data_IF_796596952197
#
_entry.id   IF_796596952197
#
_cell.length_a   1.000
_cell.length_b   1.000
_cell.length_c   1.000
_cell.angle_alpha   90.00
_cell.angle_beta   90.00
_cell.angle_gamma   90.00
#
_symmetry.space_group_name_H-M   'P 1'
#
loop_
_entity.id
_entity.type
_entity.pdbx_description
1 polymer ?
#
# COMPACT_ATOMS: atom_id res chain seq x y z
N UNK A 1 8.33 9.73 4.59
CA UNK A 1 9.46 10.93 4.45
C UNK A 1 10.12 10.13 3.39
N UNK A 2 10.18 10.88 2.45
CA UNK A 2 11.25 9.91 1.52
C UNK A 2 12.62 10.02 1.67
N UNK A 3 13.35 8.76 1.74
CA UNK A 3 14.45 8.67 2.08
C UNK A 3 15.55 8.64 0.89
N UNK A 4 16.35 9.88 0.13
CA UNK A 4 17.06 9.80 -0.76
C UNK A 4 18.24 9.06 0.25
N UNK A 5 19.25 8.82 -1.03
CA UNK A 5 20.50 8.17 -0.39
C UNK A 5 21.58 9.66 -0.84
N UNK A 6 22.44 9.07 -0.35
CA UNK A 6 23.59 10.68 -0.78
C UNK A 6 23.88 11.22 -1.77
N UNK A 7 23.42 10.96 -3.02
CA UNK A 7 23.66 10.95 -4.19
C UNK A 7 21.64 11.54 -5.37
N UNK A 8 21.25 11.88 -3.63
CA UNK A 8 19.94 11.81 -4.27
C UNK A 8 18.87 10.89 -5.28
N UNK A 9 19.26 9.84 -5.08
CA UNK A 9 18.27 9.20 -5.37
C UNK A 9 17.29 8.72 -4.55
N UNK A 10 16.12 8.11 -4.53
CA UNK A 10 15.45 7.18 -3.62
C UNK A 10 15.55 6.18 -3.50
N UNK A 11 16.16 6.07 -2.23
CA UNK A 11 16.52 4.88 -1.65
C UNK A 11 15.18 3.80 -1.79
N UNK A 12 15.34 2.98 -2.73
CA UNK A 12 14.28 2.03 -2.55
C UNK A 12 14.25 1.52 -1.11
N UNK A 13 13.41 1.31 -0.39
CA UNK A 13 13.57 0.94 1.13
C UNK A 13 13.08 -0.41 0.98
N UNK A 14 14.12 -1.80 1.13
CA UNK A 14 13.46 -2.62 0.79
C UNK A 14 12.30 -3.52 1.34
N UNK A 15 10.96 -4.25 1.19
CA UNK A 15 9.68 -4.13 1.38
C UNK A 15 9.92 -5.10 3.32
N UNK A 16 9.43 -4.23 3.83
CA UNK A 16 9.04 -4.38 5.46
C UNK A 16 8.10 -5.21 5.81
N UNK A 17 7.88 -6.99 5.77
CA UNK A 17 7.08 -7.60 6.16
C UNK A 17 6.04 -7.55 7.36
N UNK A 18 6.72 -6.80 8.28
CA UNK A 18 6.37 -6.81 9.36
C UNK A 18 5.29 -5.43 9.54
N UNK A 19 5.64 -4.61 8.38
CA UNK A 19 4.83 -3.60 8.90
C UNK A 19 4.14 -3.33 7.68
N UNK A 20 4.22 -3.96 6.19
CA UNK A 20 3.69 -3.49 4.99
C UNK A 20 2.54 -5.11 4.78
N UNK A 21 1.58 -5.28 5.58
CA UNK A 21 0.45 -6.18 5.63
C UNK A 21 -0.52 -6.13 6.56
N UNK A 22 -1.35 -6.59 6.21
CA UNK A 22 -2.98 -6.20 7.20
C UNK A 22 -3.76 -8.02 7.20
N UNK A 23 -4.45 -7.65 8.13
CA UNK A 23 -5.18 -9.12 8.40
C UNK A 23 -6.20 -9.11 7.47
N UNK A 24 -6.81 -9.96 6.57
CA UNK A 24 -8.17 -10.44 6.16
C UNK A 24 -8.40 -11.62 6.17
N UNK A 25 -9.95 -12.28 6.82
CA UNK A 25 -9.88 -13.63 6.30
C UNK A 25 -9.21 -14.52 7.37
N UNK A 26 -8.46 -13.87 8.46
CA UNK A 26 -7.39 -14.90 9.00
C UNK A 26 -6.03 -14.91 8.31
N UNK A 27 -6.01 -14.67 7.26
CA UNK A 27 -4.69 -14.51 6.61
C UNK A 27 -4.26 -12.81 6.30
N UNK A 28 -2.86 -13.29 6.28
CA UNK A 28 -1.98 -12.02 6.26
C UNK A 28 -1.64 -11.39 4.87
N UNK A 29 -2.26 -10.18 4.10
CA UNK A 29 -2.58 -9.87 3.22
C UNK A 29 -1.15 -9.05 2.99
N UNK A 30 -0.05 -9.16 2.11
CA UNK A 30 0.80 -8.56 1.55
C UNK A 30 1.10 -7.55 0.87
N UNK A 31 0.56 -8.31 0.18
CA UNK A 31 0.23 -7.35 -1.62
C UNK A 31 -1.24 -7.58 -1.79
N UNK A 32 -1.95 -6.34 -1.90
CA UNK A 32 -3.78 -6.45 -1.57
C UNK A 32 -4.04 -6.15 -3.36
N UNK A 33 -3.29 -6.54 -3.90
CA UNK A 33 -3.78 -6.76 -5.55
C UNK A 33 -3.81 -8.42 -5.61
N UNK A 34 -3.64 -9.28 -4.86
CA UNK A 34 -3.98 -10.95 -4.70
C UNK A 34 -4.60 -11.37 -4.20
N UNK A 35 -5.39 -12.45 -4.07
CA UNK A 35 -6.34 -12.91 -3.40
C UNK A 35 -5.62 -14.11 -2.03
N UNK A 36 -6.59 -13.72 -1.34
CA UNK A 36 -6.20 -14.66 0.21
C UNK A 36 -5.51 -15.69 0.43
N UNK A 37 -5.81 -16.59 -1.12
CA UNK A 37 -5.32 -17.79 -1.10
C UNK A 37 -4.08 -17.60 -2.73
N UNK A 38 -3.70 -16.28 -2.54
CA UNK A 38 -2.74 -16.65 -3.74
C UNK A 38 -2.89 -16.50 -4.97
N UNK A 39 -3.88 -17.00 -5.30
CA UNK A 39 -4.36 -18.02 -6.92
C UNK A 39 -5.23 -16.57 -7.80
N UNK A 40 -5.69 -15.78 -7.60
CA UNK A 40 -5.92 -14.90 -8.01
C UNK A 40 -5.91 -13.38 -8.20
N UNK A 41 -5.83 -12.68 -9.10
CA UNK A 41 -6.04 -10.89 -8.87
C UNK A 41 -7.42 -10.20 -8.15
N UNK A 42 -6.95 -9.50 -7.18
CA UNK A 42 -7.63 -9.17 -6.22
C UNK A 42 -8.35 -7.32 -6.39
N UNK A 43 -8.99 -6.93 -6.30
CA UNK A 43 -9.46 -5.60 -6.60
C UNK A 43 -8.88 -5.10 -4.53
N UNK A 44 -8.24 -4.24 -4.37
CA UNK A 44 -8.55 -3.70 -3.39
C UNK A 44 -9.50 -3.13 -2.16
N UNK A 45 -10.34 -2.36 -3.75
CA UNK A 45 -11.66 -1.60 -3.23
C UNK A 45 -12.86 -2.58 -2.94
N UNK A 46 -13.25 -3.56 -3.38
CA UNK A 46 -13.82 -4.95 -3.37
C UNK A 46 -13.68 -5.92 -2.54
N UNK A 47 -12.81 -6.61 -2.77
CA UNK A 47 -11.88 -7.45 -2.09
C UNK A 47 -11.68 -7.89 -0.58
N UNK A 48 -10.93 -6.11 -0.14
CA UNK A 48 -10.02 -5.47 1.38
C UNK A 48 -10.78 -4.99 1.42
N UNK A 49 -11.94 -4.45 1.18
CA UNK A 49 -12.59 -3.15 2.15
C UNK A 49 -11.88 -1.77 2.11
N UNK A 50 -10.81 -1.53 1.19
CA UNK A 50 -10.17 -0.47 0.86
C UNK A 50 -11.03 0.61 0.12
N UNK A 51 -10.97 2.19 0.72
CA UNK A 51 -12.04 3.16 0.81
C UNK A 51 -11.15 4.46 0.07
N UNK A 52 -12.05 5.44 -0.88
CA UNK A 52 -11.25 6.39 -1.68
C UNK A 52 -10.79 6.83 -0.24
N UNK A 53 -9.58 7.22 -0.67
CA UNK A 53 -8.77 8.71 0.12
C UNK A 53 -8.85 9.80 -0.61
N UNK A 54 -8.97 11.01 0.07
CA UNK A 54 -9.64 12.42 -0.49
C UNK A 54 -8.50 13.13 0.03
N UNK A 55 -8.15 14.10 -0.58
CA UNK A 55 -7.46 15.39 -0.08
C UNK A 55 -7.66 16.89 -0.90
N UNK A 56 -8.08 17.57 -0.07
CA UNK A 56 -8.61 19.09 -1.25
C UNK A 56 -9.81 18.47 -2.36
N UNK A 57 -10.76 17.58 -1.73
CA UNK A 57 -12.01 17.04 -2.89
C UNK A 57 -11.20 16.31 -3.97
N UNK A 58 -9.71 15.60 -3.94
CA UNK A 58 -9.55 15.26 -4.83
C UNK A 58 -8.94 13.85 -4.55
N UNK A 59 -9.46 12.49 -4.97
CA UNK A 59 -9.23 11.05 -4.52
C UNK A 59 -7.51 11.08 -5.14
N UNK A 60 -6.42 10.58 -3.89
CA UNK A 60 -4.82 10.51 -4.00
C UNK A 60 -4.69 9.15 -3.70
N UNK A 61 -5.37 8.71 -3.13
CA UNK A 61 -5.09 7.06 -2.10
C UNK A 61 -6.37 6.32 -2.36
N UNK A 62 -6.54 4.90 -2.34
CA UNK A 62 -7.18 3.93 -1.74
C UNK A 62 -6.72 3.86 -0.87
N UNK A 63 -7.24 3.39 1.01
CA UNK A 63 -7.15 3.45 1.95
C UNK A 63 -7.27 2.82 2.62
N UNK A 64 -7.09 1.82 3.94
CA UNK A 64 -7.53 1.31 4.60
C UNK A 64 -7.11 1.11 6.05
N UNK A 65 -8.06 1.35 6.70
CA UNK A 65 -7.68 1.98 8.32
C UNK A 65 -7.52 0.58 9.52
N UNK A 66 -6.31 0.71 9.95
CA UNK A 66 -5.61 -0.36 10.74
C UNK A 66 -6.53 -0.19 12.32
N UNK A 67 -6.56 -0.97 13.07
CA UNK A 67 -7.08 -1.31 14.44
C UNK A 67 -6.61 -0.21 15.33
N UNK A 68 -5.14 -0.02 14.93
CA UNK A 68 -4.21 0.92 16.00
C UNK A 68 -4.25 2.52 15.41
N UNK A 69 -5.21 2.70 14.48
CA UNK A 69 -5.88 3.71 13.98
C UNK A 69 -4.82 4.38 12.78
N UNK A 70 -3.74 3.75 12.57
CA UNK A 70 -3.12 4.18 11.72
C UNK A 70 -3.91 3.72 10.08
N UNK A 71 -2.97 3.61 8.91
CA UNK A 71 -3.90 3.51 8.07
C UNK A 71 -2.47 2.76 6.80
N UNK A 72 -3.34 1.74 5.73
CA UNK A 72 -2.25 1.64 4.77
C UNK A 72 -3.03 2.49 3.83
N UNK A 73 -2.00 3.10 2.80
CA UNK A 73 -2.48 3.92 1.71
C UNK A 73 -1.45 2.46 0.36
N UNK A 74 -2.64 2.85 -0.82
CA UNK A 74 -2.49 2.87 -2.00
C UNK A 74 -2.27 3.69 -3.10
N UNK A 75 -1.62 4.22 -3.21
CA UNK A 75 -1.16 5.37 -4.75
C UNK A 75 -0.54 4.98 -5.42
N UNK A 76 -0.64 5.42 -6.53
CA UNK A 76 0.01 5.68 -7.78
C UNK A 76 1.96 6.32 -7.03
N UNK A 77 2.97 5.37 -7.91
CA UNK A 77 3.68 6.38 -7.90
C UNK A 77 4.75 7.65 -7.39
N UNK A 78 3.39 8.23 -7.90
CA UNK A 78 3.76 9.94 -8.15
C UNK A 78 2.84 9.96 -6.67
N UNK A 79 2.30 9.31 -5.56
CA UNK A 79 1.59 10.03 -4.56
C UNK A 79 0.74 11.01 -4.83
N UNK A 80 -0.17 10.76 -6.25
CA UNK A 80 -0.89 11.82 -6.02
C UNK A 80 -2.30 11.48 -6.73
N UNK A 81 -2.31 10.24 -7.06
CA UNK A 81 -3.28 9.27 -7.52
C UNK A 81 -3.46 8.47 -7.17
N UNK A 82 -4.72 7.80 -6.36
CA UNK A 82 -4.54 6.15 -6.09
C UNK A 82 -4.50 5.57 -7.42
N UNK A 83 -4.16 4.02 -7.53
CA UNK A 83 -3.38 2.90 -8.85
C UNK A 83 -5.06 2.90 -9.28
N UNK A 84 -3.80 2.77 -11.04
CA UNK A 84 -4.91 2.17 -12.07
C UNK A 84 -5.15 0.81 -11.37
N UNK A 85 -6.58 0.49 -11.90
CA UNK A 85 -7.34 -0.91 -11.90
C UNK A 85 -6.24 -1.86 -13.16
N UNK A 86 -5.80 -2.78 -12.97
CA UNK A 86 -5.10 -3.81 -13.67
C UNK A 86 -3.60 -3.34 -14.41
N UNK A 87 -3.33 -2.15 -13.76
CA UNK A 87 -1.76 -1.34 -13.53
C UNK A 87 -1.22 -0.76 -12.13
N UNK A 88 -1.45 -1.94 -11.30
CA UNK A 88 -0.21 -2.14 -9.89
C UNK A 88 1.32 -2.41 -9.67
N UNK A 89 1.77 -2.56 -10.99
CA UNK A 89 3.08 -3.17 -10.77
C UNK A 89 4.16 -1.07 -10.26
N UNK A 90 3.22 -0.49 -10.42
CA UNK A 90 3.78 1.01 -9.94
C UNK A 90 3.14 1.49 -9.28
N UNK A 91 2.02 0.73 -7.96
CA UNK A 91 1.70 0.82 -7.07
C UNK A 91 2.44 1.29 -6.12
N UNK A 92 2.39 1.70 -5.36
CA UNK A 92 3.10 2.09 -3.89
C UNK A 92 2.40 1.64 -2.57
N UNK A 93 2.06 0.73 -2.23
CA UNK A 93 1.58 0.65 -0.58
C UNK A 93 2.43 0.87 0.65
N UNK A 94 1.78 2.01 1.38
CA UNK A 94 2.60 2.81 2.49
C UNK A 94 1.33 3.04 3.52
N UNK A 95 2.32 2.70 4.89
CA UNK A 95 1.81 2.92 6.20
C UNK A 95 2.06 4.17 6.51
N UNK A 96 0.67 4.78 6.88
CA UNK A 96 0.63 5.72 8.27
C UNK A 96 -0.06 6.21 8.84
N UNK A 97 0.60 5.91 10.12
CA UNK A 97 0.94 6.36 11.94
C UNK A 97 -1.06 7.02 11.94
N UNK A 98 -1.44 6.91 13.13
CA UNK A 98 -2.43 7.51 14.01
C UNK A 98 -2.30 8.71 13.64
N UNK A 99 -1.21 9.02 13.42
CA UNK A 99 -0.70 10.98 13.66
C UNK A 99 -0.52 11.49 12.20
N UNK A 100 -0.88 10.28 11.62
CA UNK A 100 -0.38 10.91 9.77
C UNK A 100 0.65 11.15 9.28
N UNK A 101 1.46 10.88 9.68
CA UNK A 101 3.00 10.19 9.44
C UNK A 101 2.98 8.86 8.61
N UNK A 102 3.91 8.87 7.85
CA UNK A 102 4.08 8.07 6.60
C UNK A 102 5.49 7.37 7.10
N UNK A 103 5.07 5.96 7.96
CA UNK A 103 6.15 4.98 8.66
C UNK A 103 7.04 3.89 7.80
N UNK A 104 6.63 3.70 6.61
CA UNK A 104 6.87 2.55 6.09
C UNK A 104 6.17 2.52 4.58
N UNK A 105 7.23 2.13 3.11
CA UNK A 105 6.22 1.99 2.06
C UNK A 105 7.08 1.25 1.26
N UNK A 106 6.51 0.77 0.27
CA UNK A 106 7.23 -0.18 -0.51
C UNK A 106 6.08 -0.29 -1.66
N UNK A 107 6.60 -0.54 -3.26
CA UNK A 107 6.51 -0.59 -4.46
C UNK A 107 5.66 -1.54 -4.64
N UNK A 108 4.69 -2.24 -5.24
CA UNK A 108 3.63 -3.42 -5.27
C UNK A 108 4.82 -4.79 -5.96
N UNK A 109 5.08 -4.46 -6.88
CA UNK A 109 6.27 -5.14 -7.40
C UNK A 109 7.23 -5.95 -7.06
N UNK A 110 8.06 -5.16 -5.96
CA UNK A 110 9.11 -5.21 -5.20
C UNK A 110 8.38 -6.15 -3.75
N UNK A 111 7.45 -6.22 -3.32
CA UNK A 111 6.63 -7.50 -2.66
C UNK A 111 6.99 -8.45 -2.60
N UNK A 112 7.63 -9.59 -2.25
CA UNK A 112 7.73 -10.72 -2.42
C UNK A 112 6.37 -11.42 -2.73
N UNK A 113 6.13 -12.32 -3.31
CA UNK A 113 5.21 -13.37 -3.72
C UNK A 113 5.62 -14.67 -2.89
N UNK A 114 5.27 -14.66 -1.04
CA UNK A 114 5.45 -15.69 -0.25
C UNK A 114 3.85 -16.55 -0.54
N UNK A 115 3.92 -17.93 -0.94
CA UNK A 115 2.96 -18.92 -0.74
C UNK A 115 3.40 -19.91 0.01
#
# INVERSE_FOLDING_TARGET
MKSFDQNGVESVVAYDPDLLWFEFGGMAIRNPFISDCARFDANPLVDYSFTIVEEGGVAVAWGLKLPDGGQLRLTHSDGLQPPVAGQFDDAVLMLVSAEGSPVASSVIKDIPFEV
#
